data_IF_014427154675
#
_entry.id   IF_014427154675
#
_cell.length_a   1.000
_cell.length_b   1.000
_cell.length_c   1.000
_cell.angle_alpha   90.00
_cell.angle_beta   90.00
_cell.angle_gamma   90.00
#
_symmetry.space_group_name_H-M   'P 1'
#
loop_
_entity.id
_entity.type
_entity.pdbx_description
1 polymer ?
#
# COMPACT_ATOMS: atom_id res chain seq x y z
N UNK A 1 1.77 17.28 -35.96
CA UNK A 1 1.43 16.01 -35.91
C UNK A 1 0.29 16.41 -34.96
N UNK A 2 -1.30 16.42 -35.55
CA UNK A 2 -2.18 16.56 -35.07
C UNK A 2 -3.00 15.80 -33.61
N UNK A 3 -2.79 16.51 -33.00
CA UNK A 3 -3.46 15.82 -31.46
C UNK A 3 -5.00 15.43 -31.98
N UNK A 4 -5.30 13.90 -32.20
CA UNK A 4 -6.20 13.29 -32.27
C UNK A 4 -6.38 13.17 -30.30
N UNK A 5 -7.86 14.15 -29.82
CA UNK A 5 -8.36 13.84 -28.70
C UNK A 5 -9.01 12.71 -29.07
N UNK A 6 -8.44 11.68 -27.79
CA UNK A 6 -9.24 10.57 -27.78
C UNK A 6 -10.29 10.94 -26.90
N UNK A 7 -11.33 10.48 -27.67
CA UNK A 7 -13.18 10.62 -26.99
C UNK A 7 -12.92 9.21 -26.04
N UNK A 8 -13.05 9.34 -24.43
CA UNK A 8 -13.21 7.98 -23.92
C UNK A 8 -14.91 7.37 -23.60
N UNK A 9 -14.58 6.58 -24.56
CA UNK A 9 -16.00 5.60 -23.99
C UNK A 9 -16.52 5.13 -22.68
N UNK A 10 -17.81 4.97 -22.08
CA UNK A 10 -18.83 5.17 -21.14
C UNK A 10 -17.81 4.09 -20.08
N UNK A 11 -17.63 2.57 -21.09
CA UNK A 11 -16.91 1.79 -20.79
C UNK A 11 -15.41 2.33 -19.82
N UNK A 12 -14.95 3.36 -20.96
CA UNK A 12 -13.69 4.00 -20.49
C UNK A 12 -13.45 4.98 -18.92
N UNK A 13 -14.56 5.08 -19.02
CA UNK A 13 -15.02 6.14 -17.61
C UNK A 13 -15.34 5.00 -16.58
N UNK A 14 -15.67 3.95 -16.88
CA UNK A 14 -16.18 3.16 -15.92
C UNK A 14 -14.93 2.18 -15.48
N UNK A 15 -14.13 2.40 -16.19
CA UNK A 15 -12.32 1.88 -16.35
C UNK A 15 -11.71 2.87 -15.37
N UNK A 16 -12.14 3.83 -15.40
CA UNK A 16 -11.11 5.46 -14.84
C UNK A 16 -11.73 6.19 -14.78
N UNK A 17 -12.88 6.11 -13.52
CA UNK A 17 -13.40 7.11 -12.92
C UNK A 17 -12.97 8.35 -12.31
N UNK A 18 -11.57 8.35 -11.67
CA UNK A 18 -11.08 9.52 -11.84
C UNK A 18 -10.65 10.42 -12.92
N UNK A 19 -11.30 10.20 -14.13
CA UNK A 19 -10.74 11.21 -15.22
C UNK A 19 -11.61 12.46 -15.36
N UNK A 20 -11.46 13.72 -15.48
CA UNK A 20 -11.97 14.70 -15.80
C UNK A 20 -13.36 14.59 -16.06
N UNK A 21 -13.19 13.75 -17.28
CA UNK A 21 -14.91 13.19 -18.04
C UNK A 21 -15.57 12.64 -17.66
N UNK A 22 -14.93 11.44 -16.37
CA UNK A 22 -16.09 10.49 -15.88
C UNK A 22 -16.67 12.03 -14.33
N UNK A 23 -16.08 12.59 -14.05
CA UNK A 23 -16.75 14.06 -13.29
C UNK A 23 -17.62 14.62 -14.19
N UNK A 24 -17.38 15.29 -14.76
CA UNK A 24 -18.15 15.81 -15.80
C UNK A 24 -19.36 15.02 -16.13
N UNK A 25 -19.24 13.83 -16.23
CA UNK A 25 -20.51 12.63 -16.81
C UNK A 25 -21.27 13.21 -15.35
N UNK A 26 -21.07 12.88 -14.24
CA UNK A 26 -21.71 12.53 -13.26
C UNK A 26 -22.44 13.69 -12.63
N UNK A 27 -21.62 15.15 -13.36
CA UNK A 27 -21.69 16.50 -12.87
C UNK A 27 -23.30 16.80 -13.85
N UNK A 28 -23.22 15.97 -15.30
CA UNK A 28 -24.90 16.25 -16.22
C UNK A 28 -25.93 15.71 -15.02
N UNK A 29 -25.76 14.80 -14.69
CA UNK A 29 -26.84 14.18 -13.77
C UNK A 29 -27.73 14.42 -12.78
N UNK A 30 -27.02 15.51 -12.39
CA UNK A 30 -27.50 16.72 -11.20
C UNK A 30 -27.86 15.85 -10.10
N UNK A 31 -27.16 14.85 -9.07
CA UNK A 31 -27.46 13.80 -7.79
C UNK A 31 -26.98 14.88 -7.09
N UNK A 32 -28.22 14.70 -6.13
CA UNK A 32 -27.69 15.27 -4.27
C UNK A 32 -27.34 13.74 -3.82
N UNK A 33 -26.83 14.22 -2.56
CA UNK A 33 -26.25 13.32 -1.69
C UNK A 33 -27.52 12.32 -1.12
N UNK A 34 -28.52 13.23 -0.79
CA UNK A 34 -29.67 12.31 -0.31
C UNK A 34 -30.60 11.47 -1.60
N UNK A 35 -29.94 12.01 -2.82
CA UNK A 35 -30.70 10.62 -4.04
C UNK A 35 -29.87 9.57 -3.53
N UNK A 36 -28.49 9.25 -3.33
CA UNK A 36 -27.45 8.28 -2.77
C UNK A 36 -28.18 7.35 -1.72
N UNK A 37 -29.02 7.57 -1.23
CA UNK A 37 -29.39 6.92 0.06
C UNK A 37 -31.09 6.47 -0.40
N UNK A 38 -31.88 6.94 -1.65
CA UNK A 38 -32.93 6.01 -2.12
C UNK A 38 -32.60 4.94 -2.83
N UNK A 39 -33.97 3.99 -2.91
CA UNK A 39 -33.98 2.84 -3.10
C UNK A 39 -33.56 2.53 -4.54
N UNK A 40 -33.88 3.68 -5.75
CA UNK A 40 -33.05 3.15 -6.88
C UNK A 40 -31.87 3.29 -7.09
N UNK A 41 -31.03 3.96 -6.15
CA UNK A 41 -29.45 4.12 -6.29
C UNK A 41 -28.74 2.96 -5.60
N UNK A 42 -29.64 2.30 -4.51
CA UNK A 42 -29.07 1.14 -3.97
C UNK A 42 -27.74 0.09 -4.53
N UNK A 43 -28.40 0.13 -5.49
CA UNK A 43 -27.28 -0.90 -6.44
C UNK A 43 -25.80 0.14 -6.84
N UNK A 44 -25.85 1.50 -6.56
CA UNK A 44 -24.72 2.41 -6.25
C UNK A 44 -23.88 2.38 -4.93
N UNK A 45 -24.56 2.37 -4.08
CA UNK A 45 -24.31 2.36 -2.68
C UNK A 45 -23.64 1.27 -2.55
N UNK A 46 -24.44 -0.01 -2.43
CA UNK A 46 -23.88 -1.32 -2.63
C UNK A 46 -22.51 -1.43 -3.52
N UNK A 47 -22.37 -1.19 -4.07
CA UNK A 47 -21.12 -1.09 -5.22
C UNK A 47 -20.01 -0.37 -4.73
N UNK A 48 -20.36 0.90 -4.50
CA UNK A 48 -19.52 2.12 -3.50
C UNK A 48 -18.80 1.15 -2.38
N UNK A 49 -20.14 0.80 -1.10
CA UNK A 49 -19.43 -0.11 -0.10
C UNK A 49 -18.36 -1.12 -0.38
N UNK A 50 -19.06 -2.41 -1.78
CA UNK A 50 -17.80 -3.32 -1.72
C UNK A 50 -16.37 -3.08 -2.45
N UNK A 51 -16.20 -1.58 -2.59
CA UNK A 51 -15.30 -1.41 -3.44
C UNK A 51 -14.42 -1.26 -2.12
N UNK A 52 -14.57 -0.56 -1.33
CA UNK A 52 -13.63 -0.18 0.23
C UNK A 52 -13.37 -1.39 0.80
N UNK A 53 -14.72 -2.32 1.05
CA UNK A 53 -14.75 -3.54 2.30
C UNK A 53 -13.32 -4.56 0.71
N UNK A 54 -13.44 -4.40 -0.41
CA UNK A 54 -12.26 -4.82 -1.16
C UNK A 54 -11.10 -4.62 -0.87
N UNK A 55 -10.91 -3.05 -0.75
CA UNK A 55 -9.95 -2.25 -0.64
C UNK A 55 -9.24 -2.75 0.92
N UNK A 56 -10.14 -3.12 1.97
CA UNK A 56 -9.79 -3.29 3.19
C UNK A 56 -9.14 -4.78 3.67
N UNK A 57 -10.01 -5.37 2.76
CA UNK A 57 -9.33 -6.91 2.99
C UNK A 57 -8.53 -7.18 1.92
N UNK A 58 -8.74 -7.20 0.69
CA UNK A 58 -7.35 -7.53 -0.01
C UNK A 58 -6.49 -6.80 -1.07
N UNK A 59 -7.07 -5.33 -0.67
CA UNK A 59 -5.68 -4.59 -1.31
C UNK A 59 -5.99 -4.52 -2.77
N UNK A 60 -7.40 -4.79 -3.43
CA UNK A 60 -7.16 -4.47 -4.60
C UNK A 60 -9.81 -3.89 -4.76
N UNK A 61 -9.81 -3.82 -6.28
CA UNK A 61 -10.59 -3.00 -6.08
C UNK A 61 -10.99 -4.14 -7.36
N UNK A 62 -11.89 -5.01 -7.44
CA UNK A 62 -12.43 -5.50 -8.66
C UNK A 62 -13.29 -4.68 -9.68
N UNK A 63 -13.16 -4.71 -11.07
CA UNK A 63 -14.03 -3.84 -11.84
C UNK A 63 -15.32 -4.58 -12.21
N UNK A 64 -16.70 -4.46 -12.44
CA UNK A 64 -17.91 -4.91 -12.37
C UNK A 64 -18.54 -3.77 -13.79
N UNK A 65 -17.59 -3.89 -14.79
CA UNK A 65 -17.80 -3.22 -16.17
C UNK A 65 -19.54 -4.06 -16.96
N UNK A 66 -20.07 -4.57 -16.28
CA UNK A 66 -21.45 -4.84 -16.71
C UNK A 66 -22.38 -4.27 -16.45
N UNK A 67 -22.66 -3.31 -15.36
CA UNK A 67 -22.78 -1.69 -15.53
C UNK A 67 -22.45 -0.94 -15.40
N UNK A 68 -21.82 0.09 -16.81
CA UNK A 68 -21.00 1.02 -16.65
C UNK A 68 -21.11 1.99 -15.66
N UNK A 69 -22.41 2.48 -15.63
CA UNK A 69 -23.19 3.56 -15.00
C UNK A 69 -23.39 3.40 -13.39
N UNK A 70 -23.09 2.45 -12.88
CA UNK A 70 -23.20 1.72 -11.43
C UNK A 70 -22.06 1.72 -10.86
N UNK A 71 -21.21 1.66 -12.35
CA UNK A 71 -19.53 1.53 -11.49
C UNK A 71 -19.06 2.56 -11.66
N UNK A 72 -18.77 3.85 -12.48
CA UNK A 72 -19.02 5.01 -12.21
C UNK A 72 -19.54 5.96 -11.64
N UNK A 73 -20.41 6.20 -11.00
CA UNK A 73 -21.13 6.29 -10.02
C UNK A 73 -21.07 5.76 -8.76
N UNK A 74 -20.20 4.83 -8.91
CA UNK A 74 -19.51 4.03 -7.53
C UNK A 74 -18.34 4.72 -6.89
N UNK A 75 -17.50 5.09 -7.49
CA UNK A 75 -16.17 5.71 -7.42
C UNK A 75 -16.13 6.85 -6.65
N UNK A 76 -17.30 8.23 -6.80
CA UNK A 76 -17.46 9.33 -5.78
C UNK A 76 -17.87 8.76 -4.89
N UNK A 77 -19.41 7.86 -4.69
CA UNK A 77 -19.92 7.47 -3.39
C UNK A 77 -19.09 6.26 -2.64
N UNK A 78 -18.18 5.61 -3.03
CA UNK A 78 -16.95 5.25 -2.46
C UNK A 78 -15.85 6.04 -2.02
N UNK A 79 -15.36 7.57 -2.18
CA UNK A 79 -14.56 8.02 -2.22
C UNK A 79 -15.13 8.92 -1.07
N UNK A 80 -16.52 9.27 -0.63
CA UNK A 80 -17.64 9.75 0.20
C UNK A 80 -17.44 8.48 1.27
N UNK A 81 -17.53 7.54 1.16
CA UNK A 81 -17.47 6.40 2.16
C UNK A 81 -16.38 6.42 2.87
N UNK A 82 -15.33 6.38 1.67
CA UNK A 82 -13.69 5.83 2.44
C UNK A 82 -13.63 7.60 3.17
N UNK A 83 -13.97 8.57 2.91
CA UNK A 83 -13.67 10.03 3.76
C UNK A 83 -14.67 9.92 5.25
N UNK A 84 -15.71 9.55 5.41
CA UNK A 84 -16.69 9.54 5.74
C UNK A 84 -16.27 8.75 7.10
N UNK A 85 -15.12 7.13 6.92
CA UNK A 85 -14.85 6.81 8.16
C UNK A 85 -13.49 7.45 8.68
N UNK A 86 -13.05 8.86 8.10
CA UNK A 86 -12.05 9.71 8.94
C UNK A 86 -10.98 8.86 9.46
N UNK A 87 -10.50 7.60 8.90
CA UNK A 87 -9.60 6.30 9.15
C UNK A 87 -8.45 6.57 7.67
N UNK A 88 -7.62 7.30 8.41
CA UNK A 88 -6.47 7.53 7.39
C UNK A 88 -5.59 6.05 6.68
N UNK A 89 -6.05 4.74 7.61
CA UNK A 89 -5.84 3.87 7.05
C UNK A 89 -6.49 3.21 6.14
N UNK A 90 -8.13 3.43 6.52
CA UNK A 90 -9.18 3.20 4.79
C UNK A 90 -8.91 4.10 4.14
N UNK A 91 -8.91 5.29 4.31
CA UNK A 91 -8.30 6.31 2.83
C UNK A 91 -7.12 6.21 2.16
N UNK A 92 -5.87 5.64 3.31
CA UNK A 92 -5.01 4.76 2.37
C UNK A 92 -5.22 3.63 0.92
N UNK A 93 -5.65 2.64 2.34
CA UNK A 93 -6.19 1.39 1.52
C UNK A 93 -6.57 1.58 -0.02
N UNK A 94 -8.01 2.55 0.53
CA UNK A 94 -8.49 2.42 -0.84
C UNK A 94 -7.48 3.45 -2.13
N UNK A 95 -7.09 4.19 -1.75
CA UNK A 95 -6.58 5.18 -2.96
C UNK A 95 -5.14 3.86 -3.40
N UNK A 96 -4.60 3.03 -2.81
CA UNK A 96 -3.37 2.18 -3.30
C UNK A 96 -4.40 1.28 -4.10
N UNK A 97 -5.49 0.52 -3.93
CA UNK A 97 -6.25 -0.75 -4.24
C UNK A 97 -7.03 -0.07 -5.38
N UNK A 98 -7.72 1.15 -5.46
CA UNK A 98 -7.81 1.65 -7.17
C UNK A 98 -6.82 2.57 -8.01
N UNK A 99 -5.37 2.56 -7.21
CA UNK A 99 -4.48 2.74 -8.12
C UNK A 99 -3.95 1.28 -9.15
N UNK A 100 -3.77 0.37 -7.90
CA UNK A 100 -3.21 -0.75 -8.88
C UNK A 100 -4.31 -1.64 -9.48
N UNK A 101 -5.77 -1.27 -9.37
CA UNK A 101 -6.66 -1.89 -10.45
C UNK A 101 -6.35 -0.70 -11.70
N UNK A 102 -6.66 0.47 -11.72
CA UNK A 102 -5.63 1.34 -12.84
C UNK A 102 -4.76 0.79 -13.63
N UNK A 103 -3.53 0.65 -12.67
CA UNK A 103 -2.08 -0.39 -13.17
C UNK A 103 -2.41 -1.48 -14.16
N UNK A 104 -3.45 -2.34 -13.74
CA UNK A 104 -3.79 -3.54 -14.23
C UNK A 104 -3.99 -3.15 -15.34
N UNK A 105 -5.32 -1.98 -15.71
CA UNK A 105 -6.10 -1.96 -16.61
C UNK A 105 -4.84 -1.12 -17.47
N UNK A 106 -3.89 -0.08 -17.24
CA UNK A 106 -3.44 0.60 -18.22
C UNK A 106 -2.52 -0.57 -19.05
N UNK A 107 -1.69 -1.15 -18.46
CA UNK A 107 -0.87 -2.71 -19.07
C UNK A 107 -1.37 -3.08 -20.59
N UNK A 108 -2.96 -2.67 -20.42
CA UNK A 108 -3.50 -3.56 -21.92
C UNK A 108 -3.90 -2.83 -22.38
N UNK A 109 -4.28 -1.69 -22.14
CA UNK A 109 -4.43 -0.23 -23.17
C UNK A 109 -3.73 0.28 -24.23
N UNK A 110 -4.04 1.23 -25.54
CA UNK A 110 -3.13 1.14 -26.43
C UNK A 110 -2.51 2.43 -26.48
N UNK A 111 -1.29 2.43 -26.28
CA UNK A 111 -0.14 4.00 -26.54
C UNK A 111 -1.31 5.23 -26.24
N UNK A 112 -1.94 5.31 -27.48
CA UNK A 112 -2.66 6.44 -27.56
C UNK A 112 -3.65 6.86 -26.14
N UNK A 113 -4.61 5.79 -25.65
CA UNK A 113 -5.43 5.99 -25.00
C UNK A 113 -4.57 6.32 -23.20
N UNK A 114 -3.06 5.48 -23.15
CA UNK A 114 -2.15 5.95 -21.84
C UNK A 114 -1.98 7.32 -22.10
N UNK A 115 -1.47 7.95 -23.08
CA UNK A 115 -1.24 9.14 -23.33
C UNK A 115 -2.57 9.79 -22.68
N UNK A 116 -3.57 9.82 -23.22
CA UNK A 116 -4.99 10.52 -23.25
C UNK A 116 -5.17 10.57 -21.45
N UNK A 117 -5.23 9.16 -20.96
CA UNK A 117 -4.84 8.92 -19.24
C UNK A 117 -3.90 9.88 -18.77
N UNK A 118 -2.80 9.80 -19.19
CA UNK A 118 -1.60 10.73 -18.73
C UNK A 118 -2.07 12.25 -18.39
N UNK A 119 -2.47 12.86 -20.14
CA UNK A 119 -3.00 14.36 -20.15
C UNK A 119 -4.33 14.85 -19.19
N UNK A 120 -4.66 13.64 -18.68
CA UNK A 120 -6.05 14.35 -17.62
C UNK A 120 -5.48 14.93 -16.49
N UNK A 121 -4.14 14.20 -16.06
CA UNK A 121 -3.24 14.94 -14.81
C UNK A 121 -1.89 15.75 -15.47
N UNK A 122 -2.36 16.35 -17.06
CA UNK A 122 -1.00 17.39 -16.98
C UNK A 122 -0.02 16.94 -17.45
N UNK A 123 0.50 15.67 -17.95
CA UNK A 123 1.40 15.10 -17.87
C UNK A 123 1.95 15.78 -19.46
N UNK A 124 3.43 16.08 -19.19
CA UNK A 124 4.23 16.62 -20.54
C UNK A 124 4.76 14.95 -21.29
N UNK A 125 3.79 14.14 -21.77
CA UNK A 125 4.15 13.15 -22.50
C UNK A 125 3.42 12.49 -23.93
N UNK A 126 4.57 12.18 -24.98
CA UNK A 126 4.04 12.02 -25.83
C UNK A 126 4.28 10.83 -26.44
N UNK A 127 4.31 9.99 -27.41
CA UNK A 127 4.81 8.96 -28.38
C UNK A 127 6.44 8.93 -28.24
N UNK A 128 7.00 8.07 -28.51
CA UNK A 128 8.43 7.88 -28.58
C UNK A 128 8.34 7.98 -30.09
N UNK A 129 8.78 8.65 -30.84
CA UNK A 129 9.13 8.67 -32.58
C UNK A 129 9.45 7.47 -33.06
N UNK A 130 9.18 7.35 -33.93
CA UNK A 130 9.53 5.71 -34.91
C UNK A 130 11.22 5.68 -35.27
N UNK A 131 11.49 7.01 -35.68
CA UNK A 131 13.17 6.98 -36.27
C UNK A 131 14.12 7.11 -34.81
N UNK A 132 13.49 7.47 -33.70
CA UNK A 132 13.96 7.73 -32.12
C UNK A 132 14.05 6.61 -31.45
N UNK A 133 13.07 5.55 -31.94
CA UNK A 133 12.65 4.43 -31.47
C UNK A 133 13.68 3.80 -30.52
N UNK A 134 14.46 3.84 -29.76
CA UNK A 134 15.30 2.88 -28.93
C UNK A 134 14.59 1.70 -28.48
N UNK A 135 14.17 1.07 -29.46
CA UNK A 135 13.58 -0.34 -28.65
C UNK A 135 14.08 -1.10 -27.42
N UNK A 136 13.42 -1.15 -26.36
CA UNK A 136 11.68 -1.32 -25.71
C UNK A 136 10.60 0.18 -25.36
N UNK A 137 11.77 1.09 -25.70
CA UNK A 137 11.00 2.73 -25.30
C UNK A 137 9.76 2.81 -25.95
N UNK A 138 8.60 3.48 -25.78
CA UNK A 138 7.44 3.63 -26.64
C UNK A 138 7.07 4.75 -26.15
N UNK A 139 7.28 5.45 -25.47
CA UNK A 139 6.93 6.65 -24.61
C UNK A 139 7.90 7.37 -24.04
N UNK A 140 8.23 9.05 -24.06
CA UNK A 140 8.64 10.17 -23.41
C UNK A 140 7.92 10.91 -22.90
N UNK A 141 8.72 11.51 -21.51
CA UNK A 141 8.18 11.78 -20.48
C UNK A 141 9.00 12.98 -20.15
N UNK A 142 8.43 14.23 -19.68
CA UNK A 142 9.27 14.58 -19.48
C UNK A 142 9.38 14.91 -18.38
N UNK A 143 11.05 14.92 -17.56
CA UNK A 143 11.78 14.93 -16.36
C UNK A 143 11.50 15.28 -15.12
N UNK A 144 10.35 16.15 -15.35
CA UNK A 144 10.01 16.78 -13.69
C UNK A 144 8.49 16.10 -13.50
N UNK A 145 7.58 15.51 -14.26
CA UNK A 145 6.48 14.57 -14.05
C UNK A 145 7.43 13.32 -13.99
N UNK A 146 8.18 12.75 -14.33
CA UNK A 146 9.00 11.42 -13.88
C UNK A 146 9.51 11.49 -12.66
N UNK A 147 10.36 12.27 -12.23
CA UNK A 147 10.91 12.58 -10.58
C UNK A 147 9.45 13.27 -10.11
N UNK A 148 8.42 13.80 -10.28
CA UNK A 148 7.17 13.59 -9.40
C UNK A 148 6.75 12.44 -9.07
N UNK A 149 6.76 11.75 -9.93
CA UNK A 149 6.45 10.83 -10.04
C UNK A 149 6.96 9.20 -9.90
N UNK A 150 8.26 9.26 -9.11
CA UNK A 150 9.45 8.39 -9.06
C UNK A 150 9.77 8.81 -7.58
N UNK A 151 9.02 10.02 -6.55
CA UNK A 151 9.95 9.98 -5.43
C UNK A 151 9.58 8.74 -4.28
N UNK A 152 8.45 8.14 -4.36
CA UNK A 152 8.43 7.16 -3.59
C UNK A 152 8.32 5.36 -4.25
N UNK A 153 9.30 5.94 -4.83
CA UNK A 153 9.93 4.33 -6.28
C UNK A 153 11.16 4.02 -5.81
N UNK A 154 11.53 3.78 -4.73
CA UNK A 154 13.06 3.37 -4.48
C UNK A 154 14.38 2.23 -4.78
N UNK A 155 13.50 1.61 -5.80
CA UNK A 155 14.22 1.03 -7.03
C UNK A 155 15.11 1.57 -7.74
N UNK A 156 16.16 1.16 -7.87
CA UNK A 156 17.52 1.83 -8.31
C UNK A 156 16.85 2.23 -10.01
N UNK A 157 16.52 1.20 -10.48
CA UNK A 157 15.83 1.34 -12.30
C UNK A 157 14.66 2.90 -12.55
N UNK A 158 13.76 3.19 -10.90
CA UNK A 158 13.49 4.61 -11.20
C UNK A 158 14.30 5.84 -10.77
N UNK A 159 15.73 5.92 -10.22
CA UNK A 159 16.65 6.73 -10.63
C UNK A 159 16.87 7.26 -11.80
N UNK A 160 16.68 8.46 -12.06
CA UNK A 160 16.67 9.44 -13.04
C UNK A 160 17.97 8.93 -13.68
N UNK A 161 19.18 9.01 -13.17
CA UNK A 161 20.59 8.65 -13.57
C UNK A 161 20.65 7.38 -13.64
N UNK A 162 20.06 6.48 -13.89
CA UNK A 162 19.94 5.28 -14.20
C UNK A 162 18.64 5.33 -15.53
N UNK A 163 18.68 5.97 -15.93
CA UNK A 163 17.33 6.31 -17.50
C UNK A 163 18.07 6.87 -18.53
N UNK A 164 17.40 6.18 -19.36
CA UNK A 164 17.49 7.35 -20.67
C UNK A 164 17.01 8.80 -20.80
N UNK A 165 17.88 9.45 -20.85
CA UNK A 165 17.22 11.02 -20.70
C UNK A 165 18.02 12.05 -22.24
N UNK A 166 17.14 12.51 -22.27
CA UNK A 166 17.41 13.29 -24.15
C UNK A 166 16.15 14.02 -24.58
N UNK A 167 16.95 15.23 -24.90
CA UNK A 167 16.19 16.62 -24.84
C UNK A 167 15.21 16.99 -23.56
N UNK A 168 15.54 16.23 -22.32
CA UNK A 168 14.52 16.57 -21.27
C UNK A 168 13.19 15.50 -20.85
N UNK A 169 13.15 14.39 -22.04
CA UNK A 169 12.58 13.74 -21.76
C UNK A 169 13.46 12.18 -21.67
N UNK A 170 12.41 10.89 -20.57
CA UNK A 170 12.93 10.17 -19.72
C UNK A 170 12.28 9.43 -21.07
N UNK A 171 12.73 8.47 -21.59
CA UNK A 171 12.22 7.22 -22.12
C UNK A 171 11.75 6.24 -21.45
N UNK A 172 10.38 5.66 -22.15
CA UNK A 172 9.61 4.54 -20.64
C UNK A 172 9.09 3.53 -21.67
N UNK A 173 9.32 2.14 -21.19
CA UNK A 173 8.36 1.64 -21.83
C UNK A 173 6.51 1.48 -21.45
N UNK A 174 5.86 1.05 -22.14
CA UNK A 174 4.07 0.76 -21.41
C UNK A 174 4.03 0.71 -20.03
N UNK A 175 5.32 -0.58 -19.55
CA UNK A 175 4.62 -1.38 -18.32
C UNK A 175 5.47 0.03 -16.98
N UNK A 176 6.43 0.61 -17.76
CA UNK A 176 7.02 1.50 -16.54
C UNK A 176 5.94 2.92 -16.56
N UNK A 177 5.51 3.38 -17.44
CA UNK A 177 4.32 4.57 -18.14
C UNK A 177 3.49 4.43 -17.31
N UNK A 178 2.72 2.86 -17.10
CA UNK A 178 1.61 2.57 -16.59
C UNK A 178 1.85 2.49 -14.84
N UNK A 179 2.67 1.77 -14.65
CA UNK A 179 3.38 1.97 -13.20
C UNK A 179 3.59 3.53 -12.63
N UNK A 180 4.61 4.64 -12.89
CA UNK A 180 3.93 6.28 -12.88
C UNK A 180 3.01 6.44 -12.84
N UNK A 181 2.20 5.88 -13.81
CA UNK A 181 0.58 6.88 -13.57
C UNK A 181 -0.37 5.96 -12.30
N UNK A 182 0.28 4.95 -12.24
CA UNK A 182 -0.79 4.17 -10.71
C UNK A 182 -0.20 5.64 -9.92
N UNK A 183 0.98 5.76 -9.89
CA UNK A 183 0.98 6.01 -8.39
C UNK A 183 0.63 8.16 -9.00
N UNK A 184 0.67 8.77 -9.81
CA UNK A 184 -0.35 9.63 -10.11
C UNK A 184 -1.66 9.71 -9.72
N UNK A 185 -2.68 8.38 -10.33
CA UNK A 185 -3.86 8.16 -9.50
C UNK A 185 -4.18 7.90 -8.14
N UNK A 186 -2.91 7.02 -7.43
CA UNK A 186 -2.88 6.72 -6.28
C UNK A 186 -2.61 8.62 -5.61
N UNK A 187 -1.86 9.27 -5.67
CA UNK A 187 -2.06 10.13 -5.24
C UNK A 187 -3.14 11.44 -5.13
N UNK A 188 -3.68 11.50 -6.79
CA UNK A 188 -5.15 12.07 -6.74
C UNK A 188 -5.90 12.05 -5.94
N UNK A 189 -6.10 10.13 -5.87
CA UNK A 189 -7.65 9.80 -4.83
C UNK A 189 -6.77 9.97 -3.10
N UNK A 190 -5.28 10.29 -2.37
CA UNK A 190 -5.11 10.75 -1.34
C UNK A 190 -5.96 11.90 -1.06
N UNK A 191 -5.48 12.54 -2.15
CA UNK A 191 -5.57 14.30 -2.31
C UNK A 191 -7.27 14.57 -2.11
N UNK A 192 -7.67 13.95 -2.69
CA UNK A 192 -9.49 14.08 -2.68
C UNK A 192 -10.20 13.17 -1.40
N UNK A 193 -9.28 12.63 -0.69
CA UNK A 193 -9.53 11.85 0.87
C UNK A 193 -9.08 12.81 1.95
N UNK A 194 -8.23 14.07 1.63
CA UNK A 194 -8.08 14.64 2.54
C UNK A 194 -8.33 15.88 2.54
N UNK A 195 -9.90 15.90 1.77
CA UNK A 195 -10.80 16.85 2.24
C UNK A 195 -11.56 17.67 3.60
N UNK A 196 -11.25 18.38 3.69
CA UNK A 196 -11.45 18.75 5.44
C UNK A 196 -12.92 18.93 6.21
N UNK A 197 -13.94 19.05 5.59
CA UNK A 197 -15.11 19.34 5.94
C UNK A 197 -16.12 18.20 4.83
N UNK A 198 -16.52 17.64 5.69
CA UNK A 198 -17.66 16.81 4.45
C UNK A 198 -19.12 17.16 5.07
N UNK A 199 -20.11 17.39 3.97
CA UNK A 199 -20.65 18.31 3.71
C UNK A 199 -21.73 17.07 4.95
N UNK A 200 -22.74 17.77 5.42
CA UNK A 200 -23.70 16.63 5.94
C UNK A 200 -24.52 15.64 5.52
N UNK A 201 -23.50 14.24 5.75
CA UNK A 201 -24.18 13.08 5.24
C UNK A 201 -25.59 12.18 5.83
N UNK A 202 -26.10 12.26 5.10
CA UNK A 202 -27.68 10.84 5.96
C UNK A 202 -26.53 9.86 6.48
N UNK A 203 -27.42 9.60 7.35
CA UNK A 203 -27.17 8.23 8.35
C UNK A 203 -27.08 7.47 8.08
N UNK A 204 -27.77 6.72 6.76
CA UNK A 204 -27.54 5.52 6.14
C UNK A 204 -25.83 5.49 5.94
N UNK A 205 -25.60 6.74 5.00
CA UNK A 205 -23.94 6.51 4.69
C UNK A 205 -23.06 6.74 5.76
N UNK A 206 -23.21 7.13 7.48
CA UNK A 206 -22.51 7.23 8.50
C UNK A 206 -22.59 6.22 8.60
N UNK A 207 -23.68 5.12 8.70
CA UNK A 207 -23.64 3.92 9.30
C UNK A 207 -23.42 2.64 8.62
N UNK A 208 -22.55 3.30 7.39
CA UNK A 208 -22.08 2.12 6.37
C UNK A 208 -20.60 2.81 6.22
N UNK A 209 -20.03 3.73 6.66
CA UNK A 209 -18.59 3.91 6.69
C UNK A 209 -18.36 3.66 8.56
N UNK A 210 -19.33 3.53 9.70
CA UNK A 210 -19.24 2.80 10.74
C UNK A 210 -18.82 1.66 10.88
N UNK A 211 -19.65 0.84 9.78
CA UNK A 211 -19.51 -0.52 9.32
C UNK A 211 -18.11 -0.69 9.10
N UNK A 212 -17.68 0.01 7.92
CA UNK A 212 -16.36 -0.31 7.51
C UNK A 212 -15.46 0.14 8.61
N UNK A 213 -15.20 0.77 9.37
CA UNK A 213 -13.86 1.24 10.00
C UNK A 213 -14.35 -0.22 11.26
N UNK A 214 -15.42 -0.76 11.67
CA UNK A 214 -15.76 -1.99 12.56
C UNK A 214 -15.36 -3.56 11.64
N UNK A 215 -15.28 -3.16 10.26
CA UNK A 215 -14.80 -4.09 9.45
C UNK A 215 -13.07 -4.05 9.46
N UNK A 216 -12.71 -3.10 9.53
CA UNK A 216 -11.21 -2.49 9.88
C UNK A 216 -11.03 -3.34 11.34
N UNK A 217 -11.25 -3.02 12.23
CA UNK A 217 -11.18 -3.64 13.52
C UNK A 217 -11.30 -5.09 14.08
N UNK A 218 -11.89 -5.42 13.15
CA UNK A 218 -12.47 -7.03 13.16
C UNK A 218 -11.68 -7.69 11.99
N UNK A 219 -11.40 -7.54 10.48
CA UNK A 219 -10.62 -8.39 9.82
C UNK A 219 -9.62 -7.85 9.77
N UNK A 220 -8.94 -6.39 9.48
CA UNK A 220 -7.62 -6.03 8.95
C UNK A 220 -6.84 -6.85 10.30
N UNK A 221 -7.31 -6.45 11.78
CA UNK A 221 -7.10 -7.19 12.66
C UNK A 221 -7.24 -8.66 12.74
N UNK A 222 -7.64 -9.48 11.97
CA UNK A 222 -7.84 -10.84 11.78
C UNK A 222 -6.80 -11.45 10.32
N UNK A 223 -6.43 -10.61 9.42
CA UNK A 223 -6.35 -10.43 7.96
C UNK A 223 -5.61 -10.11 7.40
N UNK A 224 -5.02 -8.72 8.18
CA UNK A 224 -3.76 -7.82 7.98
C UNK A 224 -2.54 -8.42 9.06
N UNK A 225 -2.99 -9.56 9.63
CA UNK A 225 -2.37 -10.67 10.21
C UNK A 225 -2.38 -11.83 9.96
N UNK A 226 -1.91 -12.33 8.52
CA UNK A 226 -0.84 -13.48 8.01
C UNK A 226 0.63 -12.62 7.86
N UNK A 227 0.62 -12.64 9.66
CA UNK A 227 2.37 -12.38 9.69
C UNK A 227 2.43 -11.62 11.01
N UNK A 228 1.37 -11.39 11.52
CA UNK A 228 1.62 -9.81 13.02
C UNK A 228 0.52 -10.39 13.63
N UNK A 229 1.19 -11.20 15.36
CA UNK A 229 0.08 -11.37 15.91
C UNK A 229 -0.13 -10.33 16.89
N UNK A 230 -1.34 -9.62 16.98
CA UNK A 230 -1.89 -8.76 17.61
C UNK A 230 -1.42 -8.18 19.01
N UNK A 231 -0.99 -9.42 19.85
CA UNK A 231 -0.11 -9.18 21.08
C UNK A 231 1.11 -10.06 20.81
N UNK A 232 2.23 -9.91 20.70
CA UNK A 232 3.52 -10.26 20.76
C UNK A 232 3.55 -10.65 21.68
N UNK A 233 3.19 -12.32 21.08
CA UNK A 233 3.86 -13.64 22.11
C UNK A 233 5.39 -13.62 22.17
N UNK A 234 6.08 -13.25 23.51
CA UNK A 234 7.32 -13.44 23.77
C UNK A 234 7.98 -14.66 24.37
N UNK A 235 6.91 -15.65 24.09
CA UNK A 235 7.14 -16.85 24.55
C UNK A 235 7.38 -18.14 22.90
N UNK A 236 6.73 -17.34 22.02
CA UNK A 236 6.97 -17.63 20.86
C UNK A 236 8.19 -17.54 19.74
N UNK A 237 9.13 -16.63 20.68
CA UNK A 237 10.23 -16.19 19.96
C UNK A 237 11.20 -17.46 19.31
N UNK A 238 11.93 -17.55 18.45
CA UNK A 238 12.66 -18.30 18.24
C UNK A 238 14.08 -18.23 19.00
N UNK A 239 14.64 -19.15 19.80
CA UNK A 239 15.51 -19.30 20.98
C UNK A 239 16.49 -18.47 20.34
N UNK A 240 17.36 -17.88 19.23
CA UNK A 240 18.12 -17.08 19.11
C UNK A 240 17.27 -15.92 19.21
N UNK A 241 16.51 -15.31 18.94
CA UNK A 241 15.39 -13.71 18.92
C UNK A 241 15.57 -13.42 20.28
N UNK A 242 14.57 -14.99 21.84
CA UNK A 242 14.39 -14.94 22.91
C UNK A 242 15.81 -14.08 23.34
N UNK A 243 17.12 -15.18 23.11
CA UNK A 243 18.00 -14.42 23.71
C UNK A 243 18.95 -13.07 23.62
N UNK A 244 18.37 -12.29 21.94
CA UNK A 244 18.84 -11.09 22.27
C UNK A 244 18.09 -9.96 22.58
N UNK A 245 16.30 -10.76 22.72
CA UNK A 245 15.55 -9.71 23.23
C UNK A 245 15.97 -9.80 24.87
N UNK A 246 15.91 -10.68 25.40
CA UNK A 246 16.34 -10.43 26.77
C UNK A 246 18.08 -10.11 27.07
N UNK A 247 18.85 -10.29 26.22
CA UNK A 247 20.22 -9.20 26.23
C UNK A 247 20.14 -7.89 26.09
N UNK A 248 18.80 -7.30 25.33
CA UNK A 248 18.76 -5.78 25.01
C UNK A 248 18.07 -5.42 26.12
N UNK A 249 16.73 -6.38 26.86
CA UNK A 249 16.01 -5.59 28.16
C UNK A 249 17.00 -5.95 29.15
N UNK A 250 18.15 -6.08 29.43
CA UNK A 250 19.10 -6.59 30.68
C UNK A 250 19.93 -5.61 30.58
N UNK A 251 20.28 -4.51 29.10
CA UNK A 251 21.03 -3.53 28.88
C UNK A 251 22.65 -4.13 28.67
N UNK A 252 22.93 -5.69 28.69
CA UNK A 252 24.02 -6.33 27.18
C UNK A 252 24.59 -6.04 26.25
N UNK A 253 25.84 -5.77 26.34
CA UNK A 253 26.36 -5.58 24.72
C UNK A 253 25.70 -6.25 23.62
N UNK A 254 25.06 -5.78 22.36
CA UNK A 254 24.57 -6.15 21.38
C UNK A 254 25.34 -5.90 20.19
N UNK A 255 25.85 -6.60 19.26
CA UNK A 255 26.70 -6.53 18.30
C UNK A 255 25.72 -6.01 16.85
N UNK A 256 26.31 -5.23 15.74
CA UNK A 256 25.53 -4.40 15.34
C UNK A 256 24.45 -5.73 14.26
N UNK A 257 25.06 -6.83 13.95
CA UNK A 257 24.43 -8.04 13.19
C UNK A 257 23.51 -8.13 14.31
N UNK A 258 23.56 -8.57 15.59
CA UNK A 258 22.74 -8.70 16.52
C UNK A 258 21.18 -7.52 16.74
N UNK A 259 21.82 -6.34 16.75
CA UNK A 259 20.36 -5.40 16.71
C UNK A 259 19.97 -5.18 15.45
N UNK A 260 20.69 -5.20 14.38
CA UNK A 260 19.51 -4.85 13.03
C UNK A 260 19.22 -6.63 13.12
N UNK A 261 19.11 -8.05 13.60
CA UNK A 261 18.33 -8.53 13.39
C UNK A 261 17.38 -9.03 14.60
N UNK A 262 17.43 -8.59 15.85
CA UNK A 262 16.31 -7.85 16.93
C UNK A 262 15.50 -7.15 16.09
N UNK A 263 15.64 -6.43 15.87
CA UNK A 263 15.11 -4.94 15.56
C UNK A 263 13.96 -4.71 14.15
N UNK A 264 14.47 -5.69 13.17
CA UNK A 264 13.87 -6.16 12.08
C UNK A 264 12.62 -7.32 12.22
N UNK A 265 13.22 -8.54 13.21
CA UNK A 265 12.31 -9.41 13.44
C UNK A 265 11.33 -8.16 14.00
N UNK A 266 11.44 -7.69 15.49
CA UNK A 266 10.62 -6.71 16.19
C UNK A 266 9.72 -6.40 15.01
N UNK A 267 9.98 -5.61 14.40
CA UNK A 267 9.41 -4.56 13.32
C UNK A 267 8.46 -5.56 12.28
N UNK A 268 9.50 -7.12 11.65
CA UNK A 268 8.28 -7.54 10.70
C UNK A 268 7.15 -8.61 11.47
N UNK A 269 7.15 -8.70 12.97
CA UNK A 269 5.84 -9.18 14.04
C UNK A 269 4.67 -8.37 14.67
N UNK A 270 5.23 -6.85 14.02
CA UNK A 270 4.74 -5.68 14.37
C UNK A 270 4.32 -5.05 15.65
N UNK A 271 6.14 -5.19 16.26
CA UNK A 271 6.39 -4.52 17.17
C UNK A 271 6.12 -2.99 17.33
N UNK A 272 5.35 -2.07 18.48
CA UNK A 272 5.09 -0.48 17.67
C UNK A 272 6.43 -0.14 18.16
N UNK A 273 7.08 1.20 17.69
CA UNK A 273 8.24 1.62 17.26
C UNK A 273 8.94 1.74 18.51
N UNK A 274 7.96 2.64 19.08
CA UNK A 274 8.34 3.23 21.17
C UNK A 274 8.48 1.90 21.60
N UNK A 275 8.22 1.00 21.64
CA UNK A 275 8.27 -0.59 22.44
C UNK A 275 9.73 -0.62 21.84
N UNK A 276 10.34 -0.78 20.69
CA UNK A 276 11.61 -1.42 19.90
C UNK A 276 12.65 -0.25 20.58
N UNK A 277 12.00 1.17 20.62
CA UNK A 277 12.89 1.96 20.93
C UNK A 277 13.48 1.58 22.79
N UNK A 278 12.23 1.70 23.10
CA UNK A 278 11.97 1.59 24.67
C UNK A 278 13.43 0.45 24.94
N UNK A 279 12.70 -0.93 24.50
CA UNK A 279 13.90 -1.93 24.51
C UNK A 279 15.49 -1.74 24.92
N UNK A 280 15.90 -0.76 23.88
CA UNK A 280 17.43 -0.45 24.16
C UNK A 280 17.82 0.70 24.70
N UNK A 281 16.87 1.44 26.21
CA UNK A 281 16.95 2.54 26.54
C UNK A 281 18.08 2.22 27.70
N UNK A 282 17.95 0.57 27.98
CA UNK A 282 18.77 0.30 28.99
C UNK A 282 20.03 -0.03 28.30
N UNK A 283 20.85 0.40 27.20
CA UNK A 283 22.09 -0.37 26.75
C UNK A 283 22.94 0.96 26.94
N UNK A 284 24.20 1.13 27.18
CA UNK A 284 25.05 2.41 27.45
C UNK A 284 25.15 2.98 26.56
N UNK A 285 25.44 2.79 24.96
CA UNK A 285 25.42 3.71 24.03
C UNK A 285 24.33 4.26 23.60
N UNK A 286 22.97 4.06 24.23
CA UNK A 286 21.87 4.20 23.68
C UNK A 286 22.06 5.82 23.46
N UNK A 287 21.32 6.42 22.28
CA UNK A 287 20.88 7.25 21.88
C UNK A 287 19.41 7.55 21.50
N UNK A 288 18.82 8.49 22.00
CA UNK A 288 17.33 8.04 21.46
C UNK A 288 17.00 8.56 19.94
N UNK A 289 18.17 9.73 19.80
CA UNK A 289 17.59 10.26 18.09
C UNK A 289 18.25 9.81 16.77
N UNK A 290 19.37 8.99 17.31
CA UNK A 290 19.74 7.63 16.73
C UNK A 290 18.91 6.60 16.65
N UNK A 291 18.75 6.43 17.98
CA UNK A 291 18.22 5.21 17.67
C UNK A 291 16.56 4.67 16.88
N UNK A 292 16.12 5.97 17.57
CA UNK A 292 14.66 5.77 16.37
C UNK A 292 15.18 5.81 15.37
N UNK A 293 15.63 6.87 15.03
CA UNK A 293 16.15 6.97 13.29
C UNK A 293 16.78 5.47 12.39
N UNK A 294 17.44 4.85 13.55
CA UNK A 294 17.62 3.69 12.74
C UNK A 294 16.40 2.54 12.91
N UNK A 295 15.58 2.43 14.06
CA UNK A 295 14.25 1.53 14.35
C UNK A 295 12.90 2.11 12.90
N UNK A 296 12.76 3.72 12.92
CA UNK A 296 11.84 3.78 11.31
C UNK A 296 12.25 3.53 10.45
N UNK A 297 13.76 3.78 9.97
CA UNK A 297 14.17 2.98 8.84
C UNK A 297 14.40 1.68 8.45
N UNK A 298 14.43 0.69 9.42
CA UNK A 298 14.17 -0.58 9.86
C UNK A 298 12.67 -0.85 9.08
N UNK A 299 11.92 0.18 9.76
CA UNK A 299 10.72 -0.28 9.49
C UNK A 299 9.62 -0.20 8.51
N UNK A 300 11.02 0.88 7.60
CA UNK A 300 10.27 1.68 6.66
C UNK A 300 9.38 2.94 6.69
N UNK A 301 9.60 3.25 7.75
CA UNK A 301 8.78 4.59 8.06
C UNK A 301 10.09 6.24 7.71
N UNK A 302 10.99 5.62 7.76
CA UNK A 302 12.33 6.77 7.54
C UNK A 302 13.15 6.35 6.24
N UNK A 303 13.72 7.17 5.34
CA UNK A 303 14.62 6.64 4.31
C UNK A 303 14.32 6.08 2.92
N UNK A 304 14.62 5.26 2.90
CA UNK A 304 14.04 4.14 1.61
C UNK A 304 12.63 3.62 1.55
N UNK A 305 12.11 3.75 2.18
CA UNK A 305 10.87 3.31 2.82
C UNK A 305 10.91 1.74 2.69
N UNK A 306 11.96 1.08 2.57
CA UNK A 306 12.38 -0.20 2.76
C UNK A 306 11.72 -0.81 4.03
N UNK A 307 10.73 -1.61 4.11
CA UNK A 307 10.27 -2.28 5.41
C UNK A 307 11.96 -3.62 5.00
N UNK A 308 12.77 -3.54 6.01
CA UNK A 308 14.06 -4.79 5.74
C UNK A 308 12.99 -5.72 6.62
N UNK A 309 13.59 -7.06 6.12
CA UNK A 309 13.44 -8.32 6.76
C UNK A 309 14.64 -8.59 7.41
N UNK A 310 14.26 -9.50 8.48
CA UNK A 310 15.53 -10.14 9.38
C UNK A 310 15.94 -11.01 8.63
N UNK A 311 17.57 -11.76 8.58
CA UNK A 311 18.25 -12.49 7.75
C UNK A 311 17.78 -14.07 7.91
N UNK A 312 18.04 -14.50 7.43
CA UNK A 312 17.40 -16.23 6.81
C UNK A 312 18.39 -16.92 7.95
N UNK A 313 17.59 -18.31 8.50
CA UNK A 313 18.30 -18.93 9.41
C UNK A 313 19.79 -19.61 9.37
N UNK A 314 20.18 -19.33 7.39
CA UNK A 314 21.58 -19.34 7.33
C UNK A 314 22.54 -18.45 7.90
N UNK A 315 22.18 -17.28 7.44
CA UNK A 315 22.75 -16.04 7.43
C UNK A 315 23.28 -16.00 8.99
N UNK A 316 21.72 -16.63 9.70
CA UNK A 316 22.10 -15.97 11.17
C UNK A 316 23.14 -16.79 11.71
N UNK A 317 23.35 -18.61 11.51
CA UNK A 317 24.44 -19.26 11.78
C UNK A 317 26.06 -18.39 11.60
N UNK A 318 25.65 -18.46 9.98
CA UNK A 318 27.24 -17.81 9.61
C UNK A 318 28.00 -16.39 10.30
N UNK A 319 26.97 -15.72 11.24
CA UNK A 319 27.19 -14.74 12.20
C UNK A 319 26.85 -14.59 13.22
N UNK A 320 26.85 -16.25 13.80
CA UNK A 320 26.55 -16.72 15.07
C UNK A 320 25.92 -16.17 16.05
N UNK A 321 24.85 -15.97 15.34
CA UNK A 321 23.31 -14.90 16.06
C UNK A 321 22.51 -16.71 15.96
N UNK A 322 22.97 -17.37 15.76
CA UNK A 322 21.40 -18.76 15.92
C UNK A 322 22.30 -19.46 16.81
N UNK A 323 21.85 -19.47 18.32
CA UNK A 323 22.29 -20.00 19.58
C UNK A 323 21.23 -21.08 19.78
N UNK A 324 21.51 -22.05 20.32
CA UNK A 324 20.52 -23.17 20.80
C UNK A 324 19.63 -23.32 20.06
N UNK A 325 19.87 -24.24 18.71
CA UNK A 325 18.83 -24.69 17.85
C UNK A 325 17.78 -25.73 18.89
N UNK A 326 16.86 -25.56 18.70
CA UNK A 326 15.52 -26.51 19.08
C UNK A 326 14.69 -27.61 18.28
N UNK A 327 14.39 -28.59 18.26
CA UNK A 327 14.21 -29.47 17.44
C UNK A 327 12.91 -28.78 16.43
N UNK A 328 12.38 -28.19 16.70
CA UNK A 328 11.30 -27.40 15.73
C UNK A 328 12.26 -25.92 15.00
N UNK A 329 13.09 -25.68 14.98
CA UNK A 329 14.24 -25.29 13.98
C UNK A 329 14.91 -25.91 13.00
N UNK A 330 14.65 -27.21 13.28
CA UNK A 330 15.47 -27.82 11.73
C UNK A 330 14.11 -27.80 10.45
N UNK A 331 12.89 -27.83 11.19
CA UNK A 331 11.32 -27.72 10.48
C UNK A 331 10.94 -26.15 9.27
N UNK A 332 12.46 -25.39 9.39
CA UNK A 332 12.22 -23.45 9.31
C UNK A 332 13.05 -23.07 8.87
N UNK A 333 12.86 -22.49 7.92
CA UNK A 333 14.20 -21.62 6.81
C UNK A 333 15.15 -20.14 7.38
N UNK A 334 13.60 -19.97 8.10
CA UNK A 334 13.61 -18.36 8.48
C UNK A 334 13.09 -18.12 10.01
N UNK A 335 13.71 -17.00 10.60
CA UNK A 335 12.78 -16.72 12.38
C UNK A 335 11.46 -16.27 12.40
N UNK A 336 11.36 -15.64 11.09
CA UNK A 336 9.82 -15.32 11.11
C UNK A 336 8.69 -16.39 11.10
N UNK A 337 9.09 -17.38 10.04
CA UNK A 337 8.42 -18.61 9.91
C UNK A 337 8.20 -19.86 11.07
N UNK A 338 9.50 -19.73 12.02
CA UNK A 338 9.61 -19.90 13.17
C UNK A 338 8.53 -19.57 14.06
N UNK A 339 8.00 -17.97 14.54
CA UNK A 339 7.14 -17.55 14.81
C UNK A 339 5.93 -17.84 14.84
N UNK A 340 5.99 -17.53 13.54
CA UNK A 340 4.48 -17.53 12.83
C UNK A 340 3.76 -19.12 13.11
N UNK A 341 4.42 -20.26 13.44
CA UNK A 341 4.49 -21.79 13.94
C UNK A 341 4.12 -21.92 14.74
N UNK A 342 5.12 -21.28 15.78
CA UNK A 342 4.88 -21.49 17.61
C UNK A 342 3.78 -20.63 18.13
N UNK A 343 3.78 -19.18 17.44
CA UNK A 343 2.14 -18.54 17.61
C UNK A 343 1.30 -19.36 16.95
N UNK A 344 0.70 -20.07 16.44
CA UNK A 344 -0.41 -20.90 16.28
C UNK A 344 -0.30 -21.49 16.75
N UNK A 345 0.51 -22.31 17.32
CA UNK A 345 0.35 -23.42 18.03
C UNK A 345 0.00 -23.46 19.58
N UNK A 346 0.27 -22.13 20.01
CA UNK A 346 -0.04 -21.60 21.50
C UNK A 346 -0.81 -21.17 21.71
N UNK A 347 -1.99 -20.46 20.63
CA UNK A 347 -2.90 -20.17 19.98
C UNK A 347 -4.18 -21.33 19.89
N UNK A 348 -3.62 -22.63 20.11
CA UNK A 348 -4.31 -23.76 19.47
C UNK A 348 -4.69 -24.03 20.97
N UNK A 349 -3.64 -24.01 21.69
CA UNK A 349 -3.72 -24.93 23.06
C UNK A 349 -4.09 -24.46 24.11
N UNK A 350 -4.44 -22.79 24.40
CA UNK A 350 -5.24 -22.32 25.00
C UNK A 350 -6.66 -21.90 24.73
N UNK A 351 -7.34 -22.51 23.93
CA UNK A 351 -8.92 -22.92 23.39
C UNK A 351 -8.64 -23.95 24.08
N UNK A 352 -8.57 -24.59 24.45
CA UNK A 352 -8.63 -26.60 24.65
C UNK A 352 -8.62 -26.36 25.98
N UNK A 353 -8.00 -25.50 26.78
CA UNK A 353 -8.28 -25.33 28.25
C UNK A 353 -9.56 -24.30 29.09
N UNK A 354 -10.32 -23.62 28.34
CA UNK A 354 -11.47 -23.08 28.56
C UNK A 354 -12.82 -23.59 27.75
N UNK A 355 -12.76 -25.19 27.97
CA UNK A 355 -13.97 -25.73 27.70
C UNK A 355 -14.14 -26.93 29.08
#
# INVERSE_FOLDING_TARGET
MQTTTIKFTKNDLAKYPFLKEAAEYVKTLDLNIEDLVSPDFSQILNRAKERVEEAILYAIVTRKLQNEEIEILSFPTAIMLAAATENSFIKRRYALAEAKQAYGDLKFESREKIVAVAKNFQWNITLADSEEAMAPYEFKLHFTDYLKNTANLHEKKWKLVNRLLANGYVYLTKTETARLLSEEVRRHIEKRLEIGELPKLPQKIVGIAETLKTLTLEKVSKTEIEGIPKTINVDAFPPCVAILYDAAQKGRHLSHIARFTLTTFLVNIGMPIENIIGLFRASSDFNERLTRYQVEHIAGERGSRTRYKPPNCETLKTHGICVNPVESCKAVRHPLGFYKKHSAQMGSSTRNHEK
#
